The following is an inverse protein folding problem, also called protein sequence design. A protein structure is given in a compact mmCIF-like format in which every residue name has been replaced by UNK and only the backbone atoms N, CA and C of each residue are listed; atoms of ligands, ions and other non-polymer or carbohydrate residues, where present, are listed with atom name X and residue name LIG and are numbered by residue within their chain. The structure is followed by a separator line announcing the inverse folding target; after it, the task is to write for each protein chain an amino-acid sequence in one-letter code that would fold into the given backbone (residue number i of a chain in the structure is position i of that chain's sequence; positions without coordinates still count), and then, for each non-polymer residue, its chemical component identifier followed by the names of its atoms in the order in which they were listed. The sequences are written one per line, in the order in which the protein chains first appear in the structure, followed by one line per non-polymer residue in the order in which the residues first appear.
data_IF_733966003807
#
_entry.id   IF_733966003807
#
_cell.length_a   1.000
_cell.length_b   1.000
_cell.length_c   1.000
_cell.angle_alpha   90.00
_cell.angle_beta   90.00
_cell.angle_gamma   90.00
#
_symmetry.space_group_name_H-M   'P 1'
#
loop_
_entity.id
_entity.type
_entity.pdbx_description
1 polymer ?
#
# COMPACT_ATOMS: atom_id res chain seq x y z
N UNK A 1 28.32 24.65 -18.86
CA UNK A 1 27.37 24.82 -17.75
C UNK A 1 26.49 23.91 -17.52
N UNK A 2 26.79 22.97 -17.08
CA UNK A 2 25.66 21.97 -16.33
C UNK A 2 24.92 22.75 -15.04
N UNK A 3 23.73 22.89 -15.42
CA UNK A 3 22.39 23.37 -14.73
C UNK A 3 22.56 21.90 -13.71
N UNK A 4 22.86 21.64 -12.30
CA UNK A 4 22.56 21.06 -11.38
C UNK A 4 21.05 21.64 -10.81
N UNK A 5 19.99 20.73 -11.72
CA UNK A 5 18.50 20.83 -10.61
C UNK A 5 18.74 20.22 -9.83
N UNK A 6 18.53 21.07 -8.50
CA UNK A 6 18.57 20.64 -7.12
C UNK A 6 16.97 19.88 -7.29
N UNK A 7 17.51 18.16 -6.99
CA UNK A 7 15.95 17.61 -6.55
C UNK A 7 15.71 18.05 -5.37
N UNK A 8 14.60 18.86 -5.21
CA UNK A 8 14.04 19.12 -4.02
C UNK A 8 13.50 17.84 -3.67
N UNK A 9 14.21 17.25 -2.11
CA UNK A 9 13.25 16.39 -1.72
C UNK A 9 11.81 16.21 -1.46
N UNK A 10 11.29 15.06 -1.87
CA UNK A 10 9.82 14.96 -2.34
C UNK A 10 9.34 15.53 -0.49
N UNK A 11 8.15 16.19 -1.03
CA UNK A 11 7.68 17.02 0.08
C UNK A 11 6.65 15.92 0.43
N UNK A 12 6.53 15.28 1.86
CA UNK A 12 5.32 14.26 2.26
C UNK A 12 4.34 14.64 1.34
N UNK A 13 3.45 13.34 0.86
CA UNK A 13 1.90 13.84 0.06
C UNK A 13 1.13 14.40 1.17
N UNK A 14 0.10 14.97 0.65
CA UNK A 14 -0.96 15.74 1.31
C UNK A 14 -1.61 14.49 1.60
N UNK A 15 -2.79 14.47 2.92
CA UNK A 15 -3.38 13.57 2.73
C UNK A 15 -4.62 13.24 1.52
N UNK A 16 -4.80 12.45 1.23
CA UNK A 16 -5.79 11.47 -0.12
C UNK A 16 -7.15 11.29 0.38
N UNK A 17 -8.21 11.98 0.17
CA UNK A 17 -9.26 12.10 0.85
C UNK A 17 -10.37 11.33 -0.96
N UNK A 18 -11.01 10.16 0.33
CA UNK A 18 -11.62 9.15 -0.52
C UNK A 18 -12.97 9.36 -0.28
N UNK A 19 -13.88 8.58 -1.00
CA UNK A 19 -15.21 8.04 -0.23
C UNK A 19 -15.34 7.34 0.44
N UNK A 20 -15.54 7.67 2.12
CA UNK A 20 -15.60 7.40 3.30
C UNK A 20 -14.32 7.37 3.86
N UNK A 21 -13.05 7.63 3.05
CA UNK A 21 -11.91 7.39 3.91
C UNK A 21 -11.39 8.77 3.41
N UNK A 22 -9.91 8.64 4.71
CA UNK A 22 -8.66 9.51 4.42
C UNK A 22 -7.67 8.56 4.61
N UNK A 23 -6.63 8.43 3.19
CA UNK A 23 -5.28 8.46 3.23
C UNK A 23 -4.19 9.13 3.94
N UNK A 24 -3.20 9.09 4.83
CA UNK A 24 -2.37 9.87 5.20
C UNK A 24 -0.92 8.82 5.69
N UNK A 25 0.15 9.20 5.56
CA UNK A 25 1.04 8.86 5.92
C UNK A 25 1.26 8.90 7.20
N UNK A 26 1.84 7.42 7.67
CA UNK A 26 1.29 7.00 9.43
C UNK A 26 2.48 7.65 10.55
N UNK A 27 2.07 8.04 11.64
CA UNK A 27 2.43 8.99 12.39
C UNK A 27 2.76 8.20 13.64
N UNK A 28 4.13 8.50 14.82
CA UNK A 28 3.90 7.82 15.94
C UNK A 28 2.89 7.66 16.71
N UNK A 29 1.74 8.96 16.57
CA UNK A 29 0.43 8.94 17.37
C UNK A 29 -1.02 8.09 17.02
N UNK A 30 -0.55 7.02 16.05
CA UNK A 30 -1.11 6.30 14.85
C UNK A 30 -0.33 4.69 16.04
N UNK A 31 0.69 4.44 17.17
CA UNK A 31 1.04 3.36 17.50
C UNK A 31 0.00 2.47 18.21
N UNK A 32 -0.67 3.18 19.21
CA UNK A 32 -1.77 2.55 19.91
C UNK A 32 -3.07 2.08 18.98
N UNK A 33 -3.69 2.44 18.09
CA UNK A 33 -4.73 2.05 17.23
C UNK A 33 -3.99 1.20 16.28
N UNK A 34 -2.98 1.43 15.61
CA UNK A 34 -2.41 0.42 14.45
C UNK A 34 -1.83 -0.96 15.52
N UNK A 35 -1.36 -0.86 16.28
CA UNK A 35 -0.79 -2.65 17.12
C UNK A 35 -2.50 -3.02 17.94
N UNK A 36 -3.23 -2.13 18.32
CA UNK A 36 -4.18 -3.15 18.44
C UNK A 36 -5.20 -3.61 17.37
N UNK A 37 -5.30 -2.84 16.60
CA UNK A 37 -5.84 -3.14 14.84
C UNK A 37 -5.29 -4.46 14.46
N UNK A 38 -3.70 -4.49 14.45
CA UNK A 38 -3.46 -5.47 14.16
C UNK A 38 -3.05 -6.50 14.62
N UNK A 39 -3.12 -6.83 16.42
CA UNK A 39 -2.85 -7.85 17.00
C UNK A 39 -4.55 -8.20 16.67
N UNK A 40 -5.70 -7.76 17.04
CA UNK A 40 -6.81 -8.14 16.33
C UNK A 40 -7.25 -9.12 15.10
N UNK A 41 -6.43 -8.34 13.93
CA UNK A 41 -6.23 -9.04 12.56
C UNK A 41 -5.28 -10.08 12.69
N UNK A 42 -4.22 -10.65 13.37
CA UNK A 42 -3.25 -11.63 13.32
C UNK A 42 -4.14 -12.51 12.74
N UNK A 43 -4.57 -13.55 13.07
CA UNK A 43 -4.77 -15.02 12.32
C UNK A 43 -5.54 -14.20 11.00
N UNK A 44 -6.47 -13.30 11.16
CA UNK A 44 -7.14 -13.10 9.42
C UNK A 44 -5.82 -12.04 8.76
N UNK A 45 -4.81 -12.41 9.14
CA UNK A 45 -4.01 -11.56 8.27
C UNK A 45 -2.73 -12.15 8.35
N UNK A 46 -2.11 -13.02 8.67
CA UNK A 46 -0.94 -14.10 8.94
C UNK A 46 -1.19 -15.02 7.39
N UNK A 47 -2.31 -15.30 6.83
CA UNK A 47 -2.25 -16.08 5.59
C UNK A 47 -2.09 -14.96 4.61
N UNK A 48 -1.35 -14.05 4.58
CA UNK A 48 -1.48 -13.30 2.88
C UNK A 48 -0.26 -12.91 3.11
N UNK A 49 0.57 -12.53 4.31
CA UNK A 49 1.49 -11.68 4.84
C UNK A 49 2.78 -12.59 4.73
N UNK A 50 4.08 -11.67 4.90
CA UNK A 50 5.11 -12.08 5.60
C UNK A 50 5.06 -12.76 6.77
N UNK A 51 5.78 -13.85 7.69
CA UNK A 51 5.88 -13.99 8.95
C UNK A 51 6.46 -12.97 9.34
N UNK A 52 5.55 -12.90 10.70
CA UNK A 52 5.14 -11.02 11.60
C UNK A 52 6.69 -11.37 12.72
N UNK A 53 7.81 -10.57 13.25
CA UNK A 53 8.75 -10.94 13.73
C UNK A 53 7.83 -11.02 15.11
N UNK A 54 8.60 -11.39 16.24
CA UNK A 54 7.90 -11.28 17.70
C UNK A 54 7.67 -10.43 18.34
N UNK A 55 8.54 -9.33 18.07
CA UNK A 55 8.22 -8.05 18.19
C UNK A 55 7.76 -6.95 17.31
N UNK A 56 6.49 -7.27 16.00
CA UNK A 56 6.44 -6.42 15.31
C UNK A 56 5.36 -5.51 16.00
N UNK A 57 4.97 -5.49 16.88
CA UNK A 57 3.60 -4.80 17.28
C UNK A 57 4.23 -3.98 18.56
N UNK A 58 5.69 -4.13 18.72
CA UNK A 58 6.42 -3.12 19.98
C UNK A 58 6.12 -1.80 19.62
N UNK A 59 6.55 -0.97 20.60
CA UNK A 59 6.80 0.40 20.24
C UNK A 59 7.55 0.71 19.29
N UNK A 60 9.16 0.24 20.02
CA UNK A 60 10.29 -0.08 18.90
C UNK A 60 10.64 -0.28 17.75
N UNK A 61 9.64 -1.32 17.52
CA UNK A 61 9.72 -1.64 15.73
C UNK A 61 8.70 -0.92 15.00
N UNK A 62 7.79 -0.12 15.76
CA UNK A 62 6.55 0.63 15.38
C UNK A 62 7.26 2.26 15.35
N UNK A 63 8.76 2.63 15.63
CA UNK A 63 9.40 3.70 15.68
C UNK A 63 10.10 3.89 14.39
N UNK A 64 11.00 2.43 14.33
CA UNK A 64 12.09 2.10 13.53
C UNK A 64 11.35 2.06 12.00
N UNK A 65 9.95 1.61 11.72
CA UNK A 65 8.92 1.59 11.12
C UNK A 65 8.75 2.80 10.39
N UNK A 66 8.19 3.69 11.01
CA UNK A 66 8.27 5.49 10.96
C UNK A 66 9.43 5.87 10.17
N UNK A 67 10.39 5.49 11.12
CA UNK A 67 12.38 6.01 10.21
C UNK A 67 12.11 5.60 9.13
N UNK A 68 12.05 4.29 8.45
CA UNK A 68 11.97 3.73 7.50
C UNK A 68 11.26 4.26 6.74
N UNK A 69 10.25 4.57 6.89
CA UNK A 69 8.95 5.29 6.08
C UNK A 69 9.13 6.69 5.70
N UNK A 70 10.14 7.31 6.70
CA UNK A 70 10.43 8.73 6.40
C UNK A 70 11.46 8.59 5.47
N UNK A 71 12.51 8.04 5.48
CA UNK A 71 13.36 7.80 4.00
C UNK A 71 13.02 7.20 3.13
N UNK A 72 12.30 6.28 3.22
CA UNK A 72 11.56 5.43 1.61
C UNK A 72 10.95 6.66 1.15
N UNK A 73 9.88 7.29 1.86
CA UNK A 73 10.04 8.46 0.86
C UNK A 73 10.69 9.52 0.59
N UNK A 74 11.31 10.24 1.59
CA UNK A 74 12.57 11.26 1.01
C UNK A 74 13.25 10.62 -0.07
N UNK A 75 13.33 9.61 -0.09
CA UNK A 75 14.21 9.16 -1.53
C UNK A 75 13.54 8.14 -2.50
N UNK A 76 12.03 8.95 -2.41
CA UNK A 76 11.41 8.27 -3.78
C UNK A 76 11.25 6.60 -3.92
N UNK A 77 11.49 5.67 -2.96
CA UNK A 77 11.44 4.70 -2.44
C UNK A 77 9.76 3.45 -2.68
N UNK A 78 9.36 4.83 -1.24
CA UNK A 78 7.87 3.96 -1.11
C UNK A 78 7.12 5.24 -0.58
N UNK A 79 5.85 5.01 -0.43
CA UNK A 79 5.04 5.90 -0.15
C UNK A 79 3.67 4.93 0.54
N UNK A 80 4.15 4.78 2.28
CA UNK A 80 2.76 4.06 2.86
C UNK A 80 2.08 4.96 3.40
N UNK A 81 0.99 4.47 3.22
CA UNK A 81 -0.32 5.21 4.00
C UNK A 81 -1.13 4.18 4.94
N UNK A 82 -2.09 5.09 6.09
CA UNK A 82 -2.10 4.31 6.84
C UNK A 82 -3.57 4.90 6.16
N UNK A 83 -4.98 4.33 6.20
CA UNK A 83 -6.22 4.22 6.20
C UNK A 83 -7.16 4.78 6.88
N UNK A 84 -8.11 5.66 7.40
CA UNK A 84 -9.25 6.21 8.21
C UNK A 84 -9.92 6.21 8.06
N UNK A 85 -11.19 5.79 8.28
CA UNK A 85 -12.68 5.99 7.92
C UNK A 85 -13.07 7.49 8.20
N UNK A 86 -13.84 7.74 7.41
CA UNK A 86 -13.86 9.71 7.45
C UNK A 86 -14.81 9.95 8.76
N UNK A 87 -15.68 9.19 8.88
CA UNK A 87 -16.69 9.31 9.89
C UNK A 87 -16.06 10.00 11.25
N UNK A 88 -15.41 9.00 11.98
CA UNK A 88 -14.59 8.85 13.02
C UNK A 88 -13.52 8.71 13.37
N UNK A 89 -12.40 9.19 12.55
CA UNK A 89 -10.95 8.61 11.87
C UNK A 89 -10.52 7.65 13.03
N UNK A 90 -11.41 6.84 12.96
CA UNK A 90 -10.82 5.46 13.12
C UNK A 90 -9.69 4.68 12.07
N UNK A 91 -8.76 3.99 12.72
CA UNK A 91 -7.74 3.14 11.76
C UNK A 91 -8.34 1.97 10.92
N UNK A 92 -9.06 1.99 9.55
CA UNK A 92 -9.11 0.72 9.69
C UNK A 92 -8.10 -0.13 8.72
N UNK A 93 -7.06 0.08 8.17
CA UNK A 93 -6.12 -0.70 7.15
C UNK A 93 -4.98 0.33 6.94
N UNK A 94 -4.21 -0.21 6.24
CA UNK A 94 -2.80 0.35 5.57
C UNK A 94 -2.45 0.09 4.17
N UNK A 95 -1.96 0.81 3.48
CA UNK A 95 -1.51 0.89 2.37
C UNK A 95 -0.40 1.29 1.85
N UNK A 96 0.25 0.68 0.86
CA UNK A 96 1.85 1.16 0.53
C UNK A 96 1.65 1.25 -1.13
N UNK A 97 2.55 2.03 -1.71
CA UNK A 97 3.09 2.17 -2.75
C UNK A 97 4.51 2.15 -2.58
N UNK A 98 5.27 0.87 -3.10
CA UNK A 98 6.46 0.85 -2.79
C UNK A 98 7.30 0.81 -3.81
N UNK A 99 8.23 0.03 -3.74
CA UNK A 99 9.03 -0.71 -5.40
C UNK A 99 9.31 0.36 -6.57
N UNK A 100 9.10 1.75 -6.36
CA UNK A 100 9.16 3.32 -7.53
C UNK A 100 10.20 3.02 -8.11
N UNK A 101 10.22 2.71 -9.07
CA UNK A 101 11.31 2.94 -10.60
C UNK A 101 10.94 3.57 -11.05
N UNK A 102 11.62 4.89 -11.37
CA UNK A 102 11.86 5.72 -11.90
C UNK A 102 12.78 5.27 -13.76
N UNK A 103 12.71 6.77 -14.51
CA UNK A 103 13.12 6.38 -16.01
C UNK A 103 12.45 5.81 -16.54
N UNK A 104 12.80 4.54 -17.56
CA UNK A 104 11.97 4.00 -18.52
C UNK A 104 10.91 3.06 -18.01
N UNK A 105 11.31 2.97 -16.44
CA UNK A 105 9.75 1.93 -15.97
C UNK A 105 8.47 2.68 -15.49
N UNK A 106 8.99 3.70 -14.94
CA UNK A 106 7.75 4.75 -14.08
C UNK A 106 6.89 3.66 -13.58
N UNK A 107 6.96 3.08 -12.78
CA UNK A 107 5.88 2.09 -11.92
C UNK A 107 6.24 1.95 -10.53
N UNK A 108 5.20 1.60 -9.92
CA UNK A 108 5.66 1.29 -8.31
C UNK A 108 4.71 0.14 -8.18
N UNK A 109 4.70 -0.55 -7.51
CA UNK A 109 4.20 -2.00 -6.30
C UNK A 109 2.98 -1.58 -4.85
N UNK A 110 1.88 -2.23 -5.66
CA UNK A 110 1.27 -1.73 -4.41
C UNK A 110 1.20 -2.96 -2.85
N UNK A 111 1.01 -2.53 -1.99
CA UNK A 111 0.72 -3.56 -1.15
C UNK A 111 -0.32 -2.93 -0.25
N UNK A 112 -1.28 -3.61 1.04
CA UNK A 112 -2.47 -3.20 1.18
C UNK A 112 -2.50 -4.52 2.79
N UNK A 113 -3.21 -4.17 3.18
CA UNK A 113 -4.19 -4.44 4.59
C UNK A 113 -4.95 -3.79 5.29
N UNK A 114 -6.60 -4.78 5.54
CA UNK A 114 -7.17 -4.02 6.40
C UNK A 114 -7.73 -5.15 7.69
N UNK A 115 -7.70 -4.48 8.53
CA UNK A 115 -8.44 -4.71 9.98
C UNK A 115 -9.69 -5.59 9.41
N UNK A 116 -9.58 -6.91 10.53
CA UNK A 116 -10.52 -8.38 10.26
C UNK A 116 -12.25 -7.28 10.51
N UNK A 117 -12.04 -6.57 11.44
CA UNK A 117 -13.42 -5.57 11.97
C UNK A 117 -14.10 -5.09 10.74
N UNK A 118 -12.99 -4.23 10.13
CA UNK A 118 -13.38 -3.86 8.64
C UNK A 118 -13.37 -4.22 7.57
N UNK A 119 -13.33 -5.51 7.72
CA UNK A 119 -13.46 -6.06 6.12
C UNK A 119 -14.72 -6.61 5.62
N UNK A 120 -14.47 -6.29 4.07
CA UNK A 120 -15.44 -6.13 2.56
C UNK A 120 -16.51 -5.14 3.25
N UNK A 121 -16.25 -4.43 3.76
CA UNK A 121 -17.31 -2.88 3.96
C UNK A 121 -16.98 -1.70 2.96
N UNK A 122 -15.65 -2.50 2.02
CA UNK A 122 -15.33 -1.28 0.81
C UNK A 122 -13.99 -0.44 1.16
N UNK A 123 -13.97 -0.06 2.22
CA UNK A 123 -12.54 0.67 2.60
C UNK A 123 -11.39 0.93 1.49
N UNK A 124 -10.62 -0.54 1.36
CA UNK A 124 -9.56 -0.51 0.58
C UNK A 124 -10.14 -0.74 -1.08
N UNK A 125 -11.14 -0.80 -1.48
CA UNK A 125 -11.67 0.20 -2.88
C UNK A 125 -12.06 1.31 -2.91
N UNK A 126 -12.42 1.76 -1.68
CA UNK A 126 -12.31 3.64 -1.61
C UNK A 126 -10.70 4.06 -1.93
N UNK A 127 -9.58 3.50 -0.77
CA UNK A 127 -8.77 3.85 -0.83
C UNK A 127 -7.87 3.81 -1.86
N UNK A 128 -7.58 2.80 -2.38
CA UNK A 128 -7.13 2.42 -3.68
C UNK A 128 -7.70 3.51 -4.98
N UNK A 129 -9.29 3.57 -5.15
CA UNK A 129 -9.79 3.91 -5.85
C UNK A 129 -9.30 6.05 -5.64
N UNK A 130 -8.98 6.54 -4.53
CA UNK A 130 -8.04 7.62 -4.37
C UNK A 130 -6.79 7.76 -4.48
N UNK A 131 -5.95 6.24 -4.00
CA UNK A 131 -4.86 6.66 -4.35
C UNK A 131 -3.98 6.67 -5.85
N UNK A 132 -4.72 6.31 -6.76
CA UNK A 132 -4.64 5.73 -8.35
C UNK A 132 -4.74 6.76 -8.91
N UNK A 133 -5.17 7.94 -8.98
CA UNK A 133 -4.89 9.25 -9.58
C UNK A 133 -3.75 10.39 -9.00
N UNK A 134 -3.29 9.88 -7.47
CA UNK A 134 -2.33 10.80 -7.02
C UNK A 134 -1.16 9.93 -7.50
N UNK A 135 -1.26 8.52 -7.73
CA UNK A 135 0.11 7.82 -8.63
C UNK A 135 0.07 8.32 -9.83
N UNK A 136 -0.74 8.44 -10.40
CA UNK A 136 -0.35 8.89 -11.74
C UNK A 136 -0.57 10.35 -11.75
N UNK A 137 -1.05 10.96 -11.59
CA UNK A 137 -0.58 12.57 -11.58
C UNK A 137 0.14 13.38 -10.95
N UNK A 138 0.19 12.71 -9.82
CA UNK A 138 1.22 13.41 -8.66
C UNK A 138 2.73 13.25 -8.98
N UNK A 139 3.00 11.93 -8.46
CA UNK A 139 3.93 10.76 -8.87
C UNK A 139 4.35 10.46 -10.03
N UNK A 140 3.47 10.53 -11.21
CA UNK A 140 3.92 10.75 -12.84
C UNK A 140 4.42 9.16 -12.83
N UNK A 141 4.09 8.59 -12.16
CA UNK A 141 3.98 6.92 -12.71
C UNK A 141 2.92 6.56 -13.89
N UNK A 142 3.37 5.56 -14.14
CA UNK A 142 2.90 5.40 -16.00
C UNK A 142 1.84 3.92 -15.47
N UNK A 143 2.66 3.03 -14.31
CA UNK A 143 1.79 1.92 -14.14
C UNK A 143 2.21 1.33 -12.59
N UNK A 144 0.93 1.03 -12.28
CA UNK A 144 0.69 0.52 -10.72
C UNK A 144 0.70 -1.09 -11.36
N UNK A 145 1.15 -1.86 -10.42
CA UNK A 145 1.41 -3.43 -10.23
C UNK A 145 1.06 -3.64 -8.82
N UNK A 146 0.49 -4.90 -8.93
CA UNK A 146 -0.28 -5.64 -7.62
C UNK A 146 0.10 -7.42 -7.86
N UNK A 147 0.47 -7.78 -6.92
CA UNK A 147 0.20 -9.46 -6.48
C UNK A 147 -0.57 -9.92 -5.25
N UNK A 148 -0.78 -11.16 -5.66
CA UNK A 148 -2.09 -11.92 -4.88
C UNK A 148 -1.46 -13.47 -5.11
N UNK A 149 -1.90 -14.03 -3.50
CA UNK A 149 -1.84 -15.32 -3.66
C UNK A 149 -3.39 -15.58 -4.50
N UNK A 150 -3.31 -16.71 -5.39
CA UNK A 150 -4.10 -17.55 -6.21
C UNK A 150 -5.55 -17.48 -5.36
N UNK A 151 -5.44 -17.81 -4.01
CA UNK A 151 -6.61 -18.23 -3.23
C UNK A 151 -7.29 -17.04 -2.59
N UNK A 152 -6.52 -15.94 -2.77
CA UNK A 152 -6.99 -14.81 -1.93
C UNK A 152 -8.25 -13.80 -3.14
N UNK A 153 -9.51 -14.35 -3.07
CA UNK A 153 -10.26 -14.40 -3.78
C UNK A 153 -10.92 -12.49 -3.26
N UNK A 154 -10.54 -12.27 -2.25
CA UNK A 154 -10.83 -11.19 -1.69
C UNK A 154 -9.87 -9.77 -2.29
N UNK A 155 -8.83 -10.04 -2.15
CA UNK A 155 -7.80 -9.16 -3.12
C UNK A 155 -7.98 -9.01 -4.75
N UNK A 156 -7.98 -10.75 -5.51
CA UNK A 156 -8.61 -10.61 -6.65
C UNK A 156 -9.69 -9.66 -7.18
N UNK A 157 -10.61 -10.00 -6.38
CA UNK A 157 -12.14 -8.88 -6.63
C UNK A 157 -11.78 -7.37 -5.78
N UNK A 158 -11.06 -6.63 -5.44
CA UNK A 158 -10.26 -5.64 -4.79
C UNK A 158 -9.67 -5.23 -6.31
N UNK A 159 -9.09 -5.94 -6.85
CA UNK A 159 -8.04 -5.42 -7.78
C UNK A 159 -8.83 -5.60 -9.16
N UNK A 160 -9.48 -6.10 -9.58
CA UNK A 160 -10.36 -6.11 -10.45
C UNK A 160 -11.08 -4.82 -10.53
N UNK A 161 -11.83 -4.86 -9.17
CA UNK A 161 -13.30 -3.63 -9.25
C UNK A 161 -12.52 -2.39 -9.09
N UNK A 162 -11.03 -2.20 -9.28
CA UNK A 162 -10.33 -0.83 -8.97
C UNK A 162 -9.23 -1.16 -10.11
N UNK A 163 -9.63 -1.69 -11.56
CA UNK A 163 -9.42 -1.17 -12.91
C UNK A 163 -8.01 -2.25 -13.12
N UNK A 164 -7.19 -2.84 -11.95
CA UNK A 164 -6.72 -3.50 -12.15
C UNK A 164 -6.66 -5.43 -13.38
N UNK A 165 -5.38 -4.97 -14.43
CA UNK A 165 -6.03 -6.57 -15.51
C UNK A 165 -4.98 -7.48 -15.07
N UNK A 166 -5.38 -8.70 -14.79
CA UNK A 166 -4.15 -9.52 -14.86
C UNK A 166 -3.06 -9.75 -16.02
N UNK A 167 -2.09 -9.65 -15.76
CA UNK A 167 -0.46 -10.19 -16.87
C UNK A 167 -0.31 -11.38 -16.47
N UNK A 168 -0.50 -11.94 -15.25
CA UNK A 168 0.46 -12.97 -15.65
C UNK A 168 0.14 -13.60 -13.96
N UNK A 169 1.13 -15.62 -14.12
CA UNK A 169 1.52 -15.68 -12.94
C UNK A 169 2.29 -16.28 -12.81
N UNK A 170 3.09 -15.81 -11.67
CA UNK A 170 4.35 -16.27 -11.08
C UNK A 170 4.13 -17.23 -10.18
N UNK A 171 5.22 -18.69 -10.50
CA UNK A 171 5.49 -19.14 -9.27
C UNK A 171 6.71 -19.09 -8.21
N UNK A 172 6.36 -19.37 -6.98
CA UNK A 172 7.03 -18.75 -6.01
C UNK A 172 7.56 -17.57 -5.38
N UNK A 173 7.00 -16.85 -6.12
CA UNK A 173 6.96 -15.73 -6.25
C UNK A 173 7.37 -14.63 -4.82
N UNK A 174 6.72 -15.15 -3.89
CA UNK A 174 7.04 -14.38 -2.49
C UNK A 174 7.07 -14.96 -1.20
N UNK A 175 7.62 -15.37 -0.07
CA UNK A 175 7.76 -16.13 1.07
C UNK A 175 6.63 -15.22 2.13
N UNK A 176 5.17 -15.69 1.85
CA UNK A 176 4.31 -15.51 2.77
C UNK A 176 4.12 -16.70 3.76
N UNK A 177 3.99 -16.10 5.32
CA UNK A 177 4.11 -16.61 5.96
C UNK A 177 5.18 -17.76 6.04
N UNK A 178 5.95 -17.59 5.56
CA UNK A 178 7.66 -18.47 6.18
C UNK A 178 7.29 -19.77 4.46
N UNK A 179 6.60 -19.26 3.77
CA UNK A 179 6.24 -20.41 2.62
C UNK A 179 6.14 -19.92 1.20
N UNK A 180 6.95 -20.11 0.53
CA UNK A 180 6.56 -19.30 -1.00
C UNK A 180 5.50 -19.72 -1.77
N UNK A 181 5.05 -18.98 -2.37
CA UNK A 181 3.32 -18.74 -2.78
C UNK A 181 3.38 -18.53 -4.11
N UNK A 182 2.84 -19.09 -4.63
CA UNK A 182 2.27 -18.51 -6.05
C UNK A 182 1.62 -17.53 -6.28
N UNK A 183 2.21 -16.58 -6.93
CA UNK A 183 1.22 -15.08 -7.19
C UNK A 183 0.26 -15.08 -8.82
N UNK A 184 -0.65 -14.31 -8.73
CA UNK A 184 -1.28 -14.02 -9.88
C UNK A 184 -0.68 -12.51 -10.02
N UNK A 185 0.15 -12.06 -11.44
CA UNK A 185 0.76 -10.93 -11.46
C UNK A 185 -0.99 -9.62 -11.97
N UNK A 186 -0.99 -8.29 -11.48
CA UNK A 186 -1.47 -7.62 -11.79
C UNK A 186 -1.34 -6.02 -12.50
N UNK A 187 -2.02 -5.49 -13.24
CA UNK A 187 -1.05 -3.95 -13.34
C UNK A 187 -2.38 -2.92 -13.78
N UNK A 188 -2.07 -1.95 -13.80
CA UNK A 188 -3.19 -1.06 -13.93
C UNK A 188 -2.26 -0.10 -14.80
N UNK A 189 -2.64 0.45 -16.09
CA UNK A 189 -1.83 1.39 -16.50
C UNK A 189 -2.40 3.13 -16.26
N UNK A 190 -1.20 4.07 -16.75
CA UNK A 190 -2.00 5.31 -16.77
C UNK A 190 -3.02 5.73 -17.70
N UNK A 191 -3.33 4.96 -18.87
CA UNK A 191 -3.92 5.25 -19.98
C UNK A 191 -5.48 4.65 -19.44
N UNK A 192 -5.56 3.63 -18.77
CA UNK A 192 -6.27 2.95 -18.19
C UNK A 192 -7.34 4.02 -17.35
N UNK A 193 -7.19 5.16 -17.46
CA UNK A 193 -7.96 6.45 -16.53
C UNK A 193 -8.73 6.92 -17.71
N UNK A 194 -7.93 7.01 -18.72
CA UNK A 194 -8.89 7.70 -19.94
C UNK A 194 -10.38 7.36 -20.26
N UNK A 195 -11.15 8.29 -20.34
CA UNK A 195 -12.60 7.53 -20.84
C UNK A 195 -12.90 7.11 -22.11
#
# INVERSE_FOLDING_TARGET
MALFRTISSPEPLPPITGDGVTLRTPQMTDFVAWSALREESREFLTPWEPTWPSDDLSRAAFRQRMRRYAEDQRTDQAYPFFVFRKEDNELVGGLVLANIRRGVAQSGSLGYWVGASHARRGYMTAALRALIPSAFDVLRLHRLEAACIPTNVASIRLLEKTGFQREGYAREYLCINGIWQDHLLYARLRVDQRP
#
